data_IF_771130001457
#
_entry.id   IF_771130001457
#
_cell.length_a   1.000
_cell.length_b   1.000
_cell.length_c   1.000
_cell.angle_alpha   90.00
_cell.angle_beta   90.00
_cell.angle_gamma   90.00
#
_symmetry.space_group_name_H-M   'P 1'
#
loop_
_entity.id
_entity.type
_entity.pdbx_description
1 polymer ?
#
# COMPACT_ATOMS: atom_id res chain seq x y z
N UNK A 1 56.35 60.66 -30.33
CA UNK A 1 55.67 59.61 -30.26
C UNK A 1 56.17 58.61 -31.04
N UNK A 2 56.59 57.68 -31.12
CA UNK A 2 57.65 56.66 -32.14
C UNK A 2 56.49 55.64 -31.75
N UNK A 3 57.11 54.89 -33.26
CA UNK A 3 57.35 53.04 -33.75
C UNK A 3 55.72 53.22 -34.83
N UNK A 4 56.27 52.95 -35.83
CA UNK A 4 56.12 51.92 -36.51
C UNK A 4 56.88 50.52 -36.53
N UNK A 5 56.25 49.79 -36.83
CA UNK A 5 57.18 48.08 -37.08
C UNK A 5 55.95 47.03 -37.73
N UNK A 6 56.16 46.69 -38.92
CA UNK A 6 56.29 45.64 -39.17
C UNK A 6 55.73 44.43 -39.26
N UNK A 7 54.55 43.82 -40.26
CA UNK A 7 54.99 42.18 -40.81
C UNK A 7 54.44 41.39 -39.70
N UNK A 8 53.30 39.89 -39.66
CA UNK A 8 53.52 38.89 -40.63
C UNK A 8 52.58 38.37 -41.62
N UNK A 9 52.41 38.50 -42.71
CA UNK A 9 50.96 37.44 -43.55
C UNK A 9 52.06 35.82 -43.32
N UNK A 10 51.12 35.01 -42.64
CA UNK A 10 51.32 33.65 -42.91
C UNK A 10 50.14 33.18 -43.47
N UNK A 11 49.76 32.79 -44.44
CA UNK A 11 48.75 31.86 -45.60
C UNK A 11 49.33 30.62 -44.80
N UNK A 12 48.56 29.69 -44.27
CA UNK A 12 48.63 28.21 -44.57
C UNK A 12 47.07 27.57 -44.21
N UNK A 13 47.09 27.49 -46.29
CA UNK A 13 46.40 26.17 -46.62
C UNK A 13 47.14 25.14 -47.20
N UNK A 14 47.22 23.56 -47.39
CA UNK A 14 45.79 23.21 -47.31
C UNK A 14 46.08 21.97 -46.49
N UNK A 15 44.74 20.55 -46.54
CA UNK A 15 44.57 19.24 -46.54
C UNK A 15 43.18 18.91 -45.89
N UNK A 16 41.99 18.41 -46.39
CA UNK A 16 41.56 17.03 -46.82
C UNK A 16 42.24 16.20 -46.27
N UNK A 17 41.59 15.46 -45.55
CA UNK A 17 40.89 14.12 -45.65
C UNK A 17 40.01 13.50 -44.42
N UNK A 18 39.06 13.21 -44.37
CA UNK A 18 38.38 12.29 -43.30
C UNK A 18 38.02 12.44 -42.16
N UNK A 19 37.15 13.04 -41.83
CA UNK A 19 35.84 11.42 -41.69
C UNK A 19 34.68 11.62 -41.10
N UNK A 20 34.07 11.28 -42.35
CA UNK A 20 32.45 10.90 -42.34
C UNK A 20 32.10 9.65 -41.20
N UNK A 21 32.34 10.08 -39.87
CA UNK A 21 31.74 9.15 -39.16
C UNK A 21 30.82 9.34 -38.25
N UNK A 22 29.66 10.34 -38.64
CA UNK A 22 28.34 11.03 -38.13
C UNK A 22 26.81 10.64 -38.14
N UNK A 23 27.00 9.52 -38.68
CA UNK A 23 25.58 8.58 -39.02
C UNK A 23 25.26 7.11 -38.57
N UNK A 24 26.18 6.59 -37.81
CA UNK A 24 25.58 5.35 -37.62
C UNK A 24 25.12 5.48 -36.38
N UNK A 25 25.18 6.20 -34.91
CA UNK A 25 24.74 5.84 -33.55
C UNK A 25 23.84 6.75 -33.62
N UNK A 26 23.01 7.29 -34.48
CA UNK A 26 21.45 7.59 -34.77
C UNK A 26 20.47 6.70 -34.67
N UNK A 27 21.08 6.00 -36.35
CA UNK A 27 20.09 4.74 -36.08
C UNK A 27 19.76 3.78 -35.45
N UNK A 28 20.98 3.13 -34.56
CA UNK A 28 20.61 2.38 -33.46
C UNK A 28 19.91 2.61 -32.25
N UNK A 29 19.67 3.92 -31.93
CA UNK A 29 18.70 4.90 -30.79
C UNK A 29 17.56 4.67 -31.21
N UNK A 30 17.60 4.32 -32.50
CA UNK A 30 15.64 4.59 -33.21
C UNK A 30 15.29 3.51 -32.93
N UNK A 31 15.85 2.34 -33.23
CA UNK A 31 15.58 0.88 -33.62
C UNK A 31 15.36 0.39 -32.18
N UNK A 32 15.84 0.71 -30.84
CA UNK A 32 15.45 0.50 -29.73
C UNK A 32 14.04 0.62 -29.37
N UNK A 33 14.01 1.84 -29.20
CA UNK A 33 13.30 3.08 -28.86
C UNK A 33 11.38 2.46 -29.55
N UNK A 34 11.84 1.94 -30.61
CA UNK A 34 10.67 1.36 -31.31
C UNK A 34 10.00 -0.16 -31.16
N UNK A 35 11.29 -0.52 -30.85
CA UNK A 35 11.40 -2.02 -29.98
C UNK A 35 10.28 -2.02 -28.95
N UNK A 36 10.78 -1.06 -27.77
CA UNK A 36 10.24 -0.90 -26.51
C UNK A 36 8.90 -0.66 -26.85
N UNK A 37 8.78 0.18 -27.06
CA UNK A 37 7.13 1.03 -27.67
C UNK A 37 6.39 -0.10 -28.69
N UNK A 38 6.47 -0.92 -29.21
CA UNK A 38 5.78 -2.10 -30.24
C UNK A 38 5.87 -3.11 -28.71
N UNK A 39 6.96 -3.54 -28.49
CA UNK A 39 6.62 -4.39 -26.53
C UNK A 39 5.35 -3.92 -25.97
N UNK A 40 5.55 -2.64 -25.48
CA UNK A 40 4.53 -2.11 -24.58
C UNK A 40 3.20 -1.95 -25.16
N UNK A 41 2.72 -1.72 -26.57
CA UNK A 41 1.91 -1.84 -27.18
C UNK A 41 1.30 -2.91 -26.84
N UNK A 42 1.58 -4.13 -27.52
CA UNK A 42 1.36 -5.53 -27.72
C UNK A 42 1.37 -6.18 -26.06
N UNK A 43 2.10 -5.70 -25.00
CA UNK A 43 1.33 -6.19 -23.67
C UNK A 43 0.28 -5.01 -23.62
N UNK A 44 -0.28 -3.94 -23.76
CA UNK A 44 -0.95 -3.15 -23.45
C UNK A 44 -2.26 -3.70 -24.11
N UNK A 45 -2.39 -3.97 -25.49
CA UNK A 45 -3.21 -5.12 -26.06
C UNK A 45 -3.94 -6.08 -25.80
N UNK A 46 -2.47 -7.04 -25.00
CA UNK A 46 -2.98 -8.35 -24.27
C UNK A 46 -3.86 -7.96 -22.53
N UNK A 47 -3.36 -7.10 -22.36
CA UNK A 47 -4.17 -6.25 -20.89
C UNK A 47 -5.33 -6.13 -21.18
N UNK A 48 -5.80 -5.22 -22.60
CA UNK A 48 -7.31 -4.96 -22.74
C UNK A 48 -8.19 -6.24 -23.67
N UNK A 49 -7.43 -7.19 -23.49
CA UNK A 49 -8.00 -8.16 -24.16
C UNK A 49 -8.66 -9.28 -23.63
N UNK A 50 -7.87 -9.07 -21.92
CA UNK A 50 -8.43 -10.04 -20.84
C UNK A 50 -9.48 -9.80 -19.65
N UNK A 51 -10.70 -9.11 -21.08
CA UNK A 51 -12.20 -9.87 -20.25
C UNK A 51 -12.61 -11.20 -20.40
N UNK A 52 -12.54 -11.82 -19.28
CA UNK A 52 -12.72 -13.51 -19.47
C UNK A 52 -14.85 -13.09 -19.51
N UNK A 53 -15.22 -14.12 -19.70
CA UNK A 53 -16.76 -14.08 -20.10
C UNK A 53 -17.74 -14.45 -18.60
N UNK A 54 -18.43 -13.31 -17.92
CA UNK A 54 -19.27 -13.52 -17.10
C UNK A 54 -20.92 -12.88 -17.67
N UNK A 55 -20.92 -13.12 -18.91
CA UNK A 55 -22.91 -12.67 -19.30
C UNK A 55 -22.82 -14.45 -19.93
N UNK A 56 -22.74 -15.37 -19.20
CA UNK A 56 -23.70 -16.59 -20.00
C UNK A 56 -24.58 -17.30 -18.49
N UNK A 57 -25.35 -16.53 -18.27
CA UNK A 57 -26.59 -17.60 -17.57
C UNK A 57 -27.95 -16.58 -17.86
N UNK A 58 -28.42 -17.40 -19.14
CA UNK A 58 -29.87 -16.69 -19.60
C UNK A 58 -30.69 -17.11 -18.44
N UNK A 59 -32.13 -16.36 -18.64
CA UNK A 59 -33.16 -17.13 -19.14
C UNK A 59 -33.87 -17.66 -17.40
N UNK A 60 -34.34 -16.82 -16.77
CA UNK A 60 -35.65 -17.29 -15.89
C UNK A 60 -36.95 -18.04 -17.29
N UNK A 61 -37.44 -18.85 -16.41
CA UNK A 61 -38.86 -19.19 -16.67
C UNK A 61 -39.64 -19.23 -15.35
N UNK A 62 -40.68 -18.01 -15.42
CA UNK A 62 -41.98 -18.03 -14.30
C UNK A 62 -42.70 -19.08 -14.84
N UNK A 63 -43.36 -19.57 -13.30
CA UNK A 63 -44.88 -19.95 -12.98
C UNK A 63 -45.20 -21.37 -13.35
N UNK A 64 -45.41 -22.41 -11.94
CA UNK A 64 -46.67 -22.92 -11.72
C UNK A 64 -46.77 -23.36 -10.51
N UNK A 65 -48.35 -23.03 -9.45
CA UNK A 65 -47.56 -23.74 -8.33
C UNK A 65 -48.15 -25.17 -7.71
N UNK A 66 -47.26 -25.70 -6.59
CA UNK A 66 -47.61 -27.14 -6.60
C UNK A 66 -47.53 -27.30 -5.05
N UNK A 67 -48.56 -28.08 -4.17
CA UNK A 67 -48.83 -27.95 -3.18
C UNK A 67 -47.90 -28.35 -1.74
N UNK A 68 -48.42 -28.16 -0.67
CA UNK A 68 -47.49 -28.35 0.31
C UNK A 68 -47.74 -29.73 0.75
N UNK A 69 -46.16 -30.61 0.84
CA UNK A 69 -45.75 -32.06 1.03
C UNK A 69 -45.24 -31.94 2.52
N UNK A 70 -46.52 -32.05 3.23
CA UNK A 70 -45.99 -33.03 5.02
C UNK A 70 -44.66 -33.41 5.17
N UNK A 71 -43.55 -33.20 5.40
CA UNK A 71 -42.29 -34.44 5.70
C UNK A 71 -42.39 -34.68 7.29
N UNK A 72 -43.03 -35.60 7.91
CA UNK A 72 -42.58 -35.97 9.36
C UNK A 72 -41.33 -36.49 9.39
N UNK A 73 -40.55 -35.58 9.85
CA UNK A 73 -39.65 -36.06 10.61
C UNK A 73 -39.58 -36.72 12.07
N UNK A 74 -39.31 -37.87 12.04
CA UNK A 74 -39.27 -38.81 13.71
C UNK A 74 -37.97 -38.71 13.79
N UNK A 75 -38.15 -38.25 15.25
CA UNK A 75 -37.60 -38.01 16.39
C UNK A 75 -36.49 -39.47 16.80
N UNK A 76 -34.99 -39.17 16.30
CA UNK A 76 -34.21 -40.51 17.31
C UNK A 76 -33.58 -39.71 18.10
N UNK A 77 -33.45 -39.27 19.51
CA UNK A 77 -32.29 -39.19 20.43
C UNK A 77 -31.70 -39.88 21.02
N UNK A 78 -30.22 -40.13 21.15
CA UNK A 78 -29.66 -40.26 21.82
C UNK A 78 -29.49 -39.79 22.96
N UNK A 79 -29.44 -40.43 24.88
CA UNK A 79 -29.31 -40.10 25.83
C UNK A 79 -27.53 -40.12 26.22
N UNK A 80 -27.27 -39.41 26.98
CA UNK A 80 -25.48 -39.50 28.24
C UNK A 80 -24.90 -38.71 27.55
N UNK A 81 -24.72 -37.47 28.75
CA UNK A 81 -23.52 -37.41 29.29
C UNK A 81 -22.55 -37.35 29.02
N UNK A 82 -22.15 -35.73 28.53
CA UNK A 82 -20.79 -34.91 27.90
C UNK A 82 -20.91 -33.50 28.95
N UNK A 83 -20.53 -33.21 30.30
CA UNK A 83 -20.48 -32.17 30.66
C UNK A 83 -19.32 -31.27 30.42
N UNK A 84 -19.63 -31.13 29.23
CA UNK A 84 -18.73 -29.41 28.50
C UNK A 84 -18.89 -28.09 28.68
N UNK A 85 -18.90 -27.75 29.83
CA UNK A 85 -18.80 -26.16 30.20
C UNK A 85 -18.91 -25.47 28.92
N UNK A 86 -19.31 -24.89 27.86
CA UNK A 86 -19.53 -24.06 26.98
C UNK A 86 -19.18 -22.92 28.24
N UNK A 87 -17.79 -22.56 28.52
CA UNK A 87 -16.90 -21.44 28.98
C UNK A 87 -17.81 -20.11 27.95
N UNK A 88 -19.04 -19.32 28.65
CA UNK A 88 -19.42 -18.07 27.86
C UNK A 88 -18.61 -17.50 28.19
N UNK A 89 -18.51 -16.23 27.26
CA UNK A 89 -16.85 -15.34 26.68
C UNK A 89 -17.47 -14.60 28.40
N UNK A 90 -15.88 -14.68 28.85
CA UNK A 90 -16.23 -14.05 29.73
C UNK A 90 -15.97 -12.57 29.27
N UNK A 91 -16.91 -11.42 30.82
CA UNK A 91 -16.71 -10.41 29.91
C UNK A 91 -15.20 -9.74 30.00
N UNK A 92 -14.76 -8.27 28.81
CA UNK A 92 -13.36 -8.37 28.84
C UNK A 92 -12.99 -7.56 30.00
N UNK A 93 -11.82 -8.31 30.16
CA UNK A 93 -11.27 -7.60 31.44
C UNK A 93 -10.42 -6.47 30.10
N UNK A 94 -10.98 -4.78 31.35
CA UNK A 94 -10.97 -3.67 30.56
C UNK A 94 -9.06 -3.70 30.19
N UNK A 95 -8.68 -4.45 28.99
CA UNK A 95 -7.15 -3.85 28.63
C UNK A 95 -6.80 -2.62 29.20
N UNK A 96 -5.60 -3.26 29.82
CA UNK A 96 -4.45 -2.18 30.42
C UNK A 96 -3.98 -1.02 29.38
N UNK A 97 -3.07 -0.21 29.54
CA UNK A 97 -2.29 0.51 27.93
C UNK A 97 -1.61 -0.21 27.73
N UNK A 98 -1.49 0.21 25.95
CA UNK A 98 -0.76 -0.29 25.20
C UNK A 98 1.18 -0.27 25.58
N UNK A 99 1.07 1.11 25.13
CA UNK A 99 2.15 1.57 26.33
C UNK A 99 3.56 0.94 26.79
N UNK A 100 2.66 -0.03 28.05
CA UNK A 100 3.42 -0.85 29.14
C UNK A 100 3.75 -2.58 28.82
N UNK A 101 3.41 -2.65 27.50
CA UNK A 101 3.66 -4.11 27.13
C UNK A 101 4.81 -3.99 26.56
N UNK A 102 5.15 -5.61 26.36
CA UNK A 102 6.81 -5.95 25.95
C UNK A 102 6.72 -5.93 24.47
N UNK A 103 7.45 -5.48 23.72
CA UNK A 103 7.83 -5.96 22.22
C UNK A 103 7.73 -7.56 22.26
N UNK A 104 7.25 -7.80 20.88
CA UNK A 104 7.21 -9.25 20.69
C UNK A 104 6.15 -9.81 20.70
N UNK A 105 4.74 -9.47 21.22
CA UNK A 105 3.47 -9.95 20.90
C UNK A 105 3.25 -10.13 19.48
N UNK A 106 2.61 -11.34 19.46
CA UNK A 106 1.53 -11.23 18.30
C UNK A 106 0.17 -10.72 18.51
N UNK A 107 -0.55 -10.30 17.20
CA UNK A 107 -2.22 -10.19 17.20
C UNK A 107 -2.78 -11.33 18.32
N UNK A 108 -2.68 -12.39 18.37
CA UNK A 108 -3.52 -13.67 19.03
C UNK A 108 -3.16 -13.41 20.32
N UNK A 109 -1.80 -12.78 21.01
CA UNK A 109 -1.59 -12.32 22.21
C UNK A 109 -2.10 -11.14 22.99
N UNK A 110 -2.28 -10.02 22.18
CA UNK A 110 -3.20 -9.03 22.44
C UNK A 110 -5.06 -9.39 22.27
N UNK A 111 -5.42 -10.04 21.62
CA UNK A 111 -6.97 -10.14 21.52
C UNK A 111 -7.14 -11.22 22.46
N UNK A 112 -5.85 -12.03 22.66
CA UNK A 112 -6.34 -13.01 24.37
C UNK A 112 -6.52 -12.00 25.31
N UNK A 113 -5.68 -11.20 25.29
CA UNK A 113 -5.58 -9.99 26.90
C UNK A 113 -6.80 -9.41 26.98
N UNK A 114 -7.64 -9.13 25.74
CA UNK A 114 -8.77 -8.83 25.49
C UNK A 114 -8.77 -7.24 25.40
N UNK A 115 -7.27 -6.92 24.21
CA UNK A 115 -7.22 -5.74 23.76
C UNK A 115 -8.05 -5.61 22.60
N UNK A 116 -8.54 -4.51 22.08
CA UNK A 116 -9.25 -4.09 20.98
C UNK A 116 -8.37 -3.95 19.80
N UNK A 117 -9.03 -3.96 18.91
CA UNK A 117 -8.38 -3.54 17.35
C UNK A 117 -7.55 -2.26 16.87
N UNK A 118 -7.94 -1.37 17.71
CA UNK A 118 -7.53 -0.24 17.61
C UNK A 118 -6.32 0.11 18.76
N UNK A 119 -6.27 -0.63 19.82
CA UNK A 119 -5.31 -0.82 20.79
C UNK A 119 -4.14 -2.07 19.76
N UNK A 120 -4.55 -3.20 19.46
CA UNK A 120 -3.75 -3.43 18.63
C UNK A 120 -2.84 -2.79 17.62
N UNK A 121 -3.43 -1.86 16.93
CA UNK A 121 -2.76 -1.03 15.94
C UNK A 121 -1.67 -0.11 16.27
N UNK A 122 -2.18 0.17 17.41
CA UNK A 122 -1.35 1.06 18.43
C UNK A 122 -0.39 0.38 19.15
N UNK A 123 0.18 -0.54 19.20
CA UNK A 123 0.98 -1.53 19.63
C UNK A 123 1.50 -1.91 18.96
N UNK A 124 1.04 -2.07 17.64
CA UNK A 124 1.88 -2.41 16.28
C UNK A 124 2.85 -1.34 15.86
N UNK A 125 2.15 -0.38 15.63
CA UNK A 125 2.86 1.65 15.55
C UNK A 125 3.73 1.65 16.73
N UNK A 126 3.64 1.65 17.33
CA UNK A 126 4.47 1.80 18.81
C UNK A 126 5.46 0.83 18.77
N UNK A 127 5.60 -0.79 18.08
CA UNK A 127 6.89 -1.30 18.13
C UNK A 127 7.71 -1.45 16.66
N UNK A 128 7.35 -0.35 16.04
CA UNK A 128 7.99 0.01 14.25
C UNK A 128 7.15 -1.04 13.54
N UNK A 129 5.87 -1.25 13.33
CA UNK A 129 4.79 -2.45 12.68
C UNK A 129 5.65 -3.92 12.02
N UNK A 130 5.95 -4.67 13.40
CA UNK A 130 6.56 -5.47 13.29
C UNK A 130 5.67 -6.97 12.26
N UNK A 131 6.41 -7.25 11.05
CA UNK A 131 5.84 -8.39 10.61
C UNK A 131 5.49 -9.18 11.21
N UNK A 132 5.42 -9.82 11.88
CA UNK A 132 4.75 -11.36 12.98
C UNK A 132 3.25 -10.77 13.13
N UNK A 133 2.48 -8.95 12.99
CA UNK A 133 1.23 -8.67 13.43
C UNK A 133 0.98 -8.50 11.65
N UNK A 134 1.28 -8.54 10.86
CA UNK A 134 1.13 -7.86 9.52
C UNK A 134 1.54 -9.14 8.31
N UNK A 135 0.80 -10.52 8.62
CA UNK A 135 1.62 -11.81 8.09
C UNK A 135 1.59 -11.77 6.55
N UNK A 136 0.61 -10.88 6.18
CA UNK A 136 0.58 -10.70 4.30
C UNK A 136 1.58 -9.19 4.24
N UNK A 137 1.52 -8.88 5.31
CA UNK A 137 2.53 -7.37 4.67
C UNK A 137 2.07 -6.08 4.09
N UNK A 138 0.80 -6.22 3.92
CA UNK A 138 -0.32 -5.54 3.18
C UNK A 138 -0.19 -4.23 4.31
N UNK A 139 0.34 -4.08 4.95
CA UNK A 139 -0.07 -2.39 6.22
C UNK A 139 -1.05 -2.88 6.80
N UNK A 140 -2.20 -4.12 6.64
CA UNK A 140 -3.37 -4.32 7.72
C UNK A 140 -2.81 -4.95 8.79
N UNK A 141 -2.16 -4.82 10.02
CA UNK A 141 -2.03 -5.82 11.01
C UNK A 141 -3.08 -6.65 11.54
N UNK A 142 -2.98 -7.96 11.80
CA UNK A 142 -4.30 -8.75 12.42
C UNK A 142 -5.27 -8.58 12.06
N UNK A 143 -5.50 -8.54 10.76
CA UNK A 143 -7.15 -8.78 9.85
C UNK A 143 -7.36 -10.27 9.88
N UNK A 144 -6.25 -11.65 10.63
CA UNK A 144 -6.68 -13.00 10.49
C UNK A 144 -7.48 -13.06 11.65
N UNK A 145 -6.71 -12.09 12.82
CA UNK A 145 -7.07 -12.56 14.41
C UNK A 145 -8.55 -11.79 14.70
N UNK A 146 -8.55 -10.55 14.54
CA UNK A 146 -9.65 -9.57 14.60
C UNK A 146 -10.64 -9.60 13.90
N UNK A 147 -11.85 -9.26 14.06
CA UNK A 147 -13.12 -9.24 13.23
C UNK A 147 -13.07 -8.32 12.47
N UNK A 148 -13.76 -8.97 10.71
CA UNK A 148 -13.62 -8.01 9.83
C UNK A 148 -14.15 -6.91 10.13
N UNK A 149 -15.16 -6.66 10.86
CA UNK A 149 -16.00 -5.48 11.26
C UNK A 149 -15.10 -4.78 12.15
N UNK A 150 -14.03 -5.31 13.11
CA UNK A 150 -13.64 -4.22 13.55
C UNK A 150 -12.50 -3.61 12.86
N UNK A 151 -11.82 -4.62 11.65
CA UNK A 151 -10.64 -3.99 10.68
C UNK A 151 -11.39 -3.08 9.92
N UNK A 152 -12.44 -3.10 9.17
CA UNK A 152 -13.17 -2.27 8.19
C UNK A 152 -13.76 -1.17 8.89
N UNK A 153 -14.06 -1.12 10.36
CA UNK A 153 -14.26 0.11 10.88
C UNK A 153 -13.25 1.00 11.20
N UNK A 154 -12.20 0.67 11.81
CA UNK A 154 -10.92 0.99 11.94
C UNK A 154 -10.44 1.70 10.50
N UNK A 155 -10.45 1.42 9.30
CA UNK A 155 -9.66 1.33 8.30
C UNK A 155 -10.85 2.43 7.33
N UNK A 156 -11.68 2.18 6.91
CA UNK A 156 -12.92 2.64 6.48
C UNK A 156 -12.33 3.15 5.33
N UNK A 157 -12.04 2.59 4.45
CA UNK A 157 -10.90 2.93 3.26
C UNK A 157 -9.33 3.88 3.48
N UNK A 158 -9.09 4.08 4.44
CA UNK A 158 -7.57 4.51 5.16
C UNK A 158 -6.67 3.53 5.03
N UNK A 159 -6.91 2.36 4.40
CA UNK A 159 -5.66 0.96 4.15
C UNK A 159 -4.61 1.83 3.88
N UNK A 160 -3.22 1.59 4.90
CA UNK A 160 -1.81 2.01 3.81
C UNK A 160 -1.82 0.75 2.75
N UNK A 161 -2.43 0.89 1.79
CA UNK A 161 -1.80 -0.22 0.73
C UNK A 161 -0.43 0.05 0.06
N UNK A 162 0.15 -1.27 0.71
CA UNK A 162 1.53 -1.20 0.18
C UNK A 162 2.71 0.27 0.59
N UNK A 163 3.42 -0.12 0.84
CA UNK A 163 4.77 0.24 1.15
C UNK A 163 4.97 0.75 -0.51
N UNK A 164 4.89 2.01 -0.97
CA UNK A 164 5.14 2.40 -2.22
C UNK A 164 6.43 2.04 -2.75
N UNK A 165 7.33 1.62 -2.93
CA UNK A 165 9.12 1.24 -2.94
C UNK A 165 9.58 2.57 -3.59
N UNK A 166 9.47 3.36 -2.49
CA UNK A 166 9.99 4.76 -1.85
C UNK A 166 11.15 4.52 -1.03
N UNK A 167 12.64 4.70 -1.67
CA UNK A 167 13.65 4.87 -0.86
C UNK A 167 13.43 5.71 0.71
N UNK A 168 14.49 5.15 1.38
CA UNK A 168 14.69 6.17 2.86
C UNK A 168 14.92 7.67 2.12
N UNK A 169 14.94 8.30 3.29
CA UNK A 169 15.76 9.67 3.31
C UNK A 169 14.62 10.62 2.85
N UNK A 170 13.44 10.43 2.43
CA UNK A 170 12.31 11.35 1.65
C UNK A 170 12.02 12.44 2.61
N UNK A 171 11.61 13.34 2.64
CA UNK A 171 10.61 14.51 3.44
C UNK A 171 9.02 14.76 2.48
N UNK A 172 8.14 15.26 3.54
CA UNK A 172 7.13 15.46 3.16
C UNK A 172 6.92 15.98 1.76
N UNK A 173 7.39 17.30 1.12
CA UNK A 173 7.32 17.33 -0.30
C UNK A 173 8.03 16.63 -1.31
N UNK A 174 8.45 15.68 -1.14
CA UNK A 174 8.92 14.78 -2.30
C UNK A 174 7.98 13.76 -2.01
N UNK A 175 6.81 13.19 -1.00
CA UNK A 175 6.03 12.33 -1.06
C UNK A 175 4.81 13.03 -1.96
N UNK A 176 4.28 14.68 -1.80
CA UNK A 176 3.78 15.10 -1.98
C UNK A 176 3.61 15.52 -3.61
N UNK A 177 5.26 16.16 -4.02
CA UNK A 177 5.49 16.09 -5.63
C UNK A 177 5.43 14.99 -5.96
N UNK A 178 5.38 13.39 -5.76
CA UNK A 178 4.69 12.18 -6.50
C UNK A 178 3.90 12.07 -6.17
N UNK A 179 2.76 12.92 -6.01
CA UNK A 179 1.68 12.44 -6.12
C UNK A 179 1.08 11.61 -4.78
N UNK A 180 2.12 11.65 -3.65
CA UNK A 180 1.25 10.87 -2.54
C UNK A 180 0.64 11.43 -1.94
N UNK A 181 -0.63 10.16 -1.29
CA UNK A 181 -1.55 10.75 -0.35
C UNK A 181 -1.30 11.29 0.85
N UNK A 182 -1.92 11.73 1.84
CA UNK A 182 -1.63 12.08 2.94
C UNK A 182 -1.89 10.70 4.27
N UNK A 183 -2.59 9.60 3.41
CA UNK A 183 -2.34 8.10 4.53
C UNK A 183 -0.70 7.79 3.69
N UNK A 184 -0.82 7.86 2.39
CA UNK A 184 0.39 6.88 1.73
C UNK A 184 1.54 8.11 2.59
N UNK A 185 1.58 9.05 2.84
CA UNK A 185 2.80 9.81 3.88
C UNK A 185 2.99 9.15 4.91
N UNK A 186 1.72 9.53 6.03
CA UNK A 186 1.86 8.57 6.92
C UNK A 186 2.12 7.84 6.78
N UNK A 187 2.10 6.23 6.22
CA UNK A 187 2.64 5.14 5.93
C UNK A 187 4.27 4.63 6.00
N UNK A 188 4.73 5.93 5.01
CA UNK A 188 6.05 6.06 4.82
C UNK A 188 6.56 6.58 6.26
N UNK A 189 6.28 7.37 6.63
CA UNK A 189 6.53 7.73 7.59
C UNK A 189 7.00 6.88 8.62
N UNK A 190 5.56 5.93 9.10
CA UNK A 190 5.61 4.89 9.87
C UNK A 190 6.76 4.01 9.41
N UNK A 191 6.73 3.65 8.13
CA UNK A 191 7.23 2.44 8.09
C UNK A 191 9.10 3.22 8.09
N UNK A 192 9.34 3.84 8.15
CA UNK A 192 10.98 4.45 8.27
C UNK A 192 11.33 4.81 9.34
N UNK A 193 10.45 4.31 10.61
CA UNK A 193 10.82 4.41 12.39
C UNK A 193 10.01 5.57 12.45
N UNK A 194 8.84 6.29 11.68
CA UNK A 194 8.50 8.01 12.60
C UNK A 194 9.91 8.94 12.22
N UNK A 195 10.73 9.34 11.16
CA UNK A 195 11.22 10.32 11.44
C UNK A 195 10.95 11.57 11.62
N UNK A 196 11.86 12.22 12.49
CA UNK A 196 11.84 13.28 12.86
C UNK A 196 11.78 14.24 11.63
N UNK A 197 12.15 13.72 10.73
CA UNK A 197 12.49 15.31 9.24
C UNK A 197 11.25 15.54 8.95
N UNK A 198 10.12 14.55 9.34
CA UNK A 198 8.36 14.35 8.42
C UNK A 198 7.71 15.01 9.67
N UNK A 199 7.81 15.02 11.13
CA UNK A 199 7.37 15.82 11.92
C UNK A 199 7.61 16.44 12.51
N UNK A 200 6.82 18.00 12.13
CA UNK A 200 7.86 19.38 12.37
C UNK A 200 8.50 19.83 13.62
N UNK A 201 7.14 19.31 14.84
CA UNK A 201 6.73 20.01 16.18
C UNK A 201 6.87 18.79 16.98
N UNK A 202 7.24 17.33 16.47
CA UNK A 202 7.53 16.24 17.16
C UNK A 202 6.08 16.06 17.89
N UNK A 203 4.92 16.02 17.42
CA UNK A 203 3.48 16.28 18.04
C UNK A 203 2.76 14.66 17.43
N UNK A 204 3.20 13.77 16.84
CA UNK A 204 3.01 12.39 16.61
C UNK A 204 2.31 12.66 14.90
N UNK A 205 2.14 13.72 14.77
CA UNK A 205 1.50 14.14 13.28
C UNK A 205 1.96 14.23 11.83
N UNK A 206 2.88 13.75 11.06
CA UNK A 206 3.77 14.07 10.05
C UNK A 206 2.96 14.96 9.03
N UNK A 207 3.53 16.11 8.61
CA UNK A 207 3.80 16.13 7.37
C UNK A 207 2.23 17.32 7.21
N UNK A 208 1.86 18.22 8.13
CA UNK A 208 0.81 18.81 8.57
C UNK A 208 1.29 20.33 7.85
N UNK A 209 2.48 20.31 7.79
CA UNK A 209 2.86 21.58 7.29
C UNK A 209 3.29 21.77 5.65
N UNK A 210 2.21 20.27 4.66
CA UNK A 210 2.86 20.10 3.25
C UNK A 210 1.62 19.91 3.04
N UNK A 211 0.70 18.82 3.65
CA UNK A 211 -0.57 18.59 2.99
C UNK A 211 -1.64 19.31 3.78
N UNK A 212 -2.91 19.43 3.54
CA UNK A 212 -4.03 20.30 3.44
C UNK A 212 -4.82 19.98 4.49
N UNK A 213 -4.71 20.68 5.88
CA UNK A 213 -5.53 20.55 7.27
C UNK A 213 -6.79 19.83 7.11
N UNK A 214 -7.54 19.93 5.89
CA UNK A 214 -8.55 18.89 5.99
C UNK A 214 -8.11 17.82 5.36
N UNK A 215 -7.15 17.18 4.77
CA UNK A 215 -6.60 15.78 4.78
C UNK A 215 -5.78 15.53 5.91
N UNK A 216 -5.53 16.15 6.93
CA UNK A 216 -4.84 15.83 8.24
C UNK A 216 -5.72 15.39 8.62
N UNK A 217 -6.90 16.51 9.14
CA UNK A 217 -8.31 16.51 10.32
C UNK A 217 -9.19 15.16 9.57
N UNK A 218 -9.16 14.44 8.39
CA UNK A 218 -9.90 13.34 8.19
C UNK A 218 -9.78 11.94 7.99
N UNK A 219 -7.96 12.33 8.42
CA UNK A 219 -7.29 11.16 8.88
C UNK A 219 -6.81 11.07 10.51
N UNK A 220 -6.47 12.05 11.48
CA UNK A 220 -6.83 11.63 12.00
C UNK A 220 -7.48 12.28 13.57
N UNK A 221 -8.43 12.63 13.12
CA UNK A 221 -10.01 13.17 13.75
C UNK A 221 -11.11 12.76 13.21
N UNK A 222 -11.42 11.78 12.66
CA UNK A 222 -13.17 11.15 12.53
C UNK A 222 -13.51 11.56 13.22
#
# INVERSE_FOLDING_TARGET
MNGELYSRTHCHKPGRFGHERGNATLAALAGVAVGVILVLLAWLLVLMTKDDPSKQAASTPASAPAAPVSVATRTVAPPVEGTTTSSAPAAPKVAGDVGSLPAGLFCRDLKAKGYSYVAAIDYWRLHGQPDQMDADRNGIPCETVYSRGDVAAYWNGREVTGVVPWTAGLFCRDLAARGATYAQAVAYWWYYDMPQRMDADKNGIPCETVYSTAAVNAFWFP
#
